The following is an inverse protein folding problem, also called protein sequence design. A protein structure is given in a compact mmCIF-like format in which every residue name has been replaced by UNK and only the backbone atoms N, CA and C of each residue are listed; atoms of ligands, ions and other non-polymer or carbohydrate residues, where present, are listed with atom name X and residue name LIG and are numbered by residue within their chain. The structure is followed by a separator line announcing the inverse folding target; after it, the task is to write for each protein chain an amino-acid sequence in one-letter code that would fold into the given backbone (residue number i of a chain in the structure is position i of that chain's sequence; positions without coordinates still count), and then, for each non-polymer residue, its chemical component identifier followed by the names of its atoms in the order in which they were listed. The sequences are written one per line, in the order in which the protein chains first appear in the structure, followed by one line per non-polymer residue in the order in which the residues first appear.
data_IF_244155424011
#
_entry.id   IF_244155424011
#
_cell.length_a   1.000
_cell.length_b   1.000
_cell.length_c   1.000
_cell.angle_alpha   90.00
_cell.angle_beta   90.00
_cell.angle_gamma   90.00
#
_symmetry.space_group_name_H-M   'P 1'
#
loop_
_entity.id
_entity.type
_entity.pdbx_description
1 polymer ?
#
# COMPACT_ATOMS: atom_id res chain seq x y z
N UNK A 1 4.34 -16.11 6.84
CA UNK A 1 5.15 -14.96 5.84
C UNK A 1 5.83 -13.66 6.04
N UNK A 2 6.27 -13.70 4.92
CA UNK A 2 7.41 -12.99 4.96
C UNK A 2 7.53 -11.68 3.34
N UNK A 3 8.56 -10.64 4.43
CA UNK A 3 8.42 -9.56 2.96
C UNK A 3 9.39 -8.89 3.63
N UNK A 4 10.05 -8.32 2.45
CA UNK A 4 11.63 -7.30 2.17
C UNK A 4 11.28 -6.11 1.88
N UNK A 5 11.40 -5.02 2.08
CA UNK A 5 11.36 -3.89 1.95
C UNK A 5 12.75 -3.14 1.64
N UNK A 6 13.30 -2.61 0.89
CA UNK A 6 14.38 -1.60 0.28
C UNK A 6 14.14 -0.29 0.25
N UNK A 7 14.71 0.82 0.65
CA UNK A 7 14.77 1.94 -0.06
C UNK A 7 15.36 2.08 -1.56
N UNK A 8 14.84 2.69 -2.28
CA UNK A 8 15.42 2.31 -3.93
C UNK A 8 16.68 3.98 -3.62
N UNK A 9 16.60 4.70 -2.55
CA UNK A 9 17.48 5.69 -2.41
C UNK A 9 19.28 5.24 -2.26
N UNK A 10 18.97 3.73 -2.22
CA UNK A 10 20.45 3.19 -1.70
C UNK A 10 20.94 3.05 -3.14
N UNK A 11 20.07 2.61 -4.25
CA UNK A 11 21.05 2.40 -5.65
C UNK A 11 21.58 3.50 -5.97
N UNK A 12 22.16 4.88 -5.19
CA UNK A 12 23.01 5.76 -5.86
C UNK A 12 22.30 6.85 -5.96
N UNK A 13 21.66 7.74 -5.49
CA UNK A 13 21.22 8.94 -5.56
C UNK A 13 20.77 8.85 -4.49
N UNK A 14 20.58 8.03 -3.39
CA UNK A 14 20.36 8.46 -1.93
C UNK A 14 19.81 9.95 -1.71
N UNK A 15 18.23 10.15 -2.15
CA UNK A 15 17.48 10.86 -2.41
C UNK A 15 16.38 10.18 -3.06
N UNK A 16 14.75 11.25 -2.44
CA UNK A 16 13.79 10.33 -2.84
C UNK A 16 13.56 9.96 -1.79
N UNK A 17 11.92 9.04 -2.02
CA UNK A 17 11.22 8.00 -1.03
C UNK A 17 10.90 6.90 -1.39
N UNK A 18 11.53 6.40 -2.23
CA UNK A 18 11.12 5.77 -2.99
C UNK A 18 11.11 3.87 -2.65
N UNK A 19 10.39 2.88 -2.20
CA UNK A 19 10.36 1.68 -1.61
C UNK A 19 10.54 0.31 -2.74
N UNK A 20 11.21 -0.26 -2.60
CA UNK A 20 10.44 -1.30 -3.61
C UNK A 20 10.19 -2.93 -2.04
N UNK A 21 9.37 -3.15 -1.97
CA UNK A 21 8.86 -4.75 -1.51
C UNK A 21 9.20 -5.87 -1.66
N UNK A 22 9.58 -6.93 -1.89
CA UNK A 22 10.14 -8.25 -2.43
C UNK A 22 8.57 -9.34 -1.23
N UNK A 23 7.43 -9.64 -1.49
CA UNK A 23 7.35 -10.28 -0.61
C UNK A 23 6.96 -12.61 -0.72
N UNK A 24 7.09 -12.62 0.28
CA UNK A 24 7.47 -14.24 0.28
C UNK A 24 7.24 -15.04 -0.57
N UNK A 25 5.75 -14.97 -1.58
CA UNK A 25 5.07 -15.15 -2.56
C UNK A 25 6.28 -14.81 -4.12
N UNK A 26 7.07 -14.37 -4.29
CA UNK A 26 7.55 -13.97 -5.31
C UNK A 26 7.23 -12.98 -6.43
N UNK A 27 6.57 -12.05 -5.46
CA UNK A 27 6.25 -10.94 -6.07
C UNK A 27 6.73 -9.55 -5.44
N UNK A 28 6.77 -8.65 -6.51
CA UNK A 28 7.53 -7.30 -6.04
C UNK A 28 6.01 -6.01 -6.48
N UNK A 29 6.24 -5.01 -4.86
CA UNK A 29 5.26 -4.00 -4.95
C UNK A 29 6.38 -2.89 -4.51
N UNK A 30 5.74 -1.58 -5.20
CA UNK A 30 6.25 -0.51 -5.33
C UNK A 30 5.48 0.53 -4.49
N UNK A 31 6.23 1.32 -3.94
CA UNK A 31 5.72 2.73 -2.63
C UNK A 31 6.82 3.59 -3.11
N UNK A 32 5.84 4.52 -3.28
CA UNK A 32 6.85 6.36 -2.89
C UNK A 32 6.03 7.01 -1.71
N UNK A 33 7.01 8.16 -1.97
CA UNK A 33 5.83 9.48 -1.16
C UNK A 33 5.39 10.32 -1.78
N UNK A 34 4.22 11.62 -1.22
CA UNK A 34 4.13 12.23 -1.75
C UNK A 34 5.15 13.66 -2.14
N UNK A 35 5.37 14.03 -3.32
CA UNK A 35 6.38 15.58 -3.31
C UNK A 35 6.36 16.25 -2.47
N UNK A 36 7.39 17.05 -1.49
CA UNK A 36 7.61 17.69 -0.73
C UNK A 36 8.48 19.11 -1.57
N UNK A 37 7.06 19.99 -1.10
CA UNK A 37 7.54 21.43 -1.62
C UNK A 37 8.52 21.92 -1.08
N UNK A 38 8.95 22.25 -0.04
CA UNK A 38 9.71 22.81 0.84
C UNK A 38 11.22 22.29 0.92
N UNK A 39 11.07 20.53 1.20
CA UNK A 39 12.19 20.11 1.17
C UNK A 39 12.04 18.86 0.06
N UNK A 40 12.55 19.34 -0.85
CA UNK A 40 11.88 18.65 -2.74
C UNK A 40 13.33 17.07 -2.22
N UNK A 41 14.39 16.81 -1.71
CA UNK A 41 15.49 15.89 -1.57
C UNK A 41 14.82 15.04 -0.31
N UNK A 42 13.63 15.75 0.38
CA UNK A 42 13.53 14.98 1.34
C UNK A 42 11.94 13.63 1.14
N UNK A 43 11.42 14.48 -0.15
CA UNK A 43 10.03 14.03 -0.68
C UNK A 43 10.28 12.84 -1.51
N UNK A 44 9.01 12.45 -1.98
CA UNK A 44 8.72 11.51 -2.83
C UNK A 44 8.22 11.69 -4.23
N UNK A 45 8.51 10.84 -5.44
CA UNK A 45 7.89 11.51 -6.80
C UNK A 45 6.63 11.50 -7.27
N UNK A 46 5.90 10.50 -6.75
CA UNK A 46 4.18 9.98 -6.59
C UNK A 46 4.28 9.27 -7.63
N UNK A 47 5.59 8.64 -7.85
CA UNK A 47 5.32 7.75 -8.91
C UNK A 47 4.85 5.64 -8.68
N UNK A 48 4.51 5.62 -7.46
CA UNK A 48 3.91 4.49 -6.59
C UNK A 48 2.77 5.35 -5.65
N UNK A 49 2.03 4.46 -5.35
CA UNK A 49 1.45 4.01 -4.33
C UNK A 49 2.25 4.36 -2.99
N UNK A 50 1.38 5.52 -1.78
CA UNK A 50 2.27 5.54 -0.32
C UNK A 50 1.60 4.30 0.15
N UNK A 51 3.16 4.00 1.26
CA UNK A 51 2.99 2.63 1.81
C UNK A 51 1.58 2.51 2.97
N UNK A 52 1.00 4.15 3.33
CA UNK A 52 -0.34 3.70 3.89
C UNK A 52 -1.35 3.38 2.93
N UNK A 53 -1.15 3.49 1.96
CA UNK A 53 -2.27 3.40 0.88
C UNK A 53 -2.45 1.91 0.23
N UNK A 54 -1.07 1.26 0.23
CA UNK A 54 -0.92 -0.10 0.36
C UNK A 54 -1.25 -1.22 1.43
N UNK A 55 -1.16 -0.98 2.05
CA UNK A 55 -1.82 -1.03 3.20
C UNK A 55 -3.28 -0.90 3.22
N UNK A 56 -4.02 0.17 3.59
CA UNK A 56 -4.97 0.12 3.28
C UNK A 56 -5.38 -0.97 1.92
N UNK A 57 -5.15 -0.77 0.71
CA UNK A 57 -4.95 -2.01 -0.41
C UNK A 57 -5.47 -3.46 -0.06
N UNK A 58 -4.33 -3.71 0.92
CA UNK A 58 -4.54 -4.77 1.65
C UNK A 58 -5.59 -5.52 2.17
N UNK A 59 -6.34 -4.53 3.31
CA UNK A 59 -7.10 -4.66 3.57
C UNK A 59 -8.08 -4.90 3.35
N UNK A 60 -8.51 -3.56 2.14
CA UNK A 60 -9.64 -4.28 1.16
C UNK A 60 -9.61 -5.13 0.41
N UNK A 61 -8.25 -5.75 -0.06
CA UNK A 61 -8.06 -6.95 -0.97
C UNK A 61 -8.69 -8.67 0.12
N UNK A 62 -8.37 -8.54 1.21
CA UNK A 62 -8.45 -9.47 2.45
C UNK A 62 -10.01 -9.43 2.55
N UNK A 63 -10.94 -8.59 2.55
CA UNK A 63 -12.03 -8.67 2.86
C UNK A 63 -13.12 -8.99 1.34
N UNK A 64 -12.16 -8.46 0.15
CA UNK A 64 -12.93 -8.40 -1.06
C UNK A 64 -12.56 -10.15 -1.29
N UNK A 65 -11.77 -10.98 -1.22
CA UNK A 65 -11.11 -11.69 -0.93
C UNK A 65 -12.18 -13.40 -0.31
N UNK A 66 -12.09 -12.87 1.03
CA UNK A 66 -13.00 -13.52 1.95
C UNK A 66 -14.17 -13.64 1.28
N UNK A 67 -15.14 -12.39 0.62
CA UNK A 67 -17.04 -12.27 0.21
C UNK A 67 -16.49 -13.19 -1.11
N UNK A 68 -16.09 -12.68 -2.46
CA UNK A 68 -15.89 -13.59 -3.20
C UNK A 68 -15.72 -15.23 -2.61
N UNK A 69 -14.75 -16.03 -1.88
CA UNK A 69 -14.58 -17.16 -1.99
C UNK A 69 -15.71 -17.35 -1.12
N UNK A 70 -16.11 -16.94 -0.24
CA UNK A 70 -17.22 -17.30 0.68
C UNK A 70 -18.71 -17.59 -0.43
N UNK A 71 -18.87 -16.37 -1.34
CA UNK A 71 -19.67 -16.64 -2.55
C UNK A 71 -20.30 -17.29 -3.40
N UNK A 72 -18.71 -17.96 -3.46
CA UNK A 72 -18.23 -18.55 -5.03
C UNK A 72 -18.49 -20.34 -3.86
N UNK A 73 -18.31 -20.13 -2.76
CA UNK A 73 -18.37 -22.00 -2.42
C UNK A 73 -19.89 -22.31 -1.96
N UNK A 74 -20.78 -21.14 -2.36
CA UNK A 74 -21.85 -21.40 -2.10
C UNK A 74 -22.71 -21.54 -3.47
N UNK A 75 -22.08 -21.74 -4.17
CA UNK A 75 -22.56 -21.50 -5.95
C UNK A 75 -23.09 -20.53 -6.58
N UNK A 76 -22.99 -19.40 -5.57
CA UNK A 76 -23.14 -18.00 -6.35
C UNK A 76 -22.60 -17.36 -7.83
N UNK A 77 -23.27 -16.87 -8.64
CA UNK A 77 -22.86 -16.41 -9.77
C UNK A 77 -22.23 -15.23 -9.58
N UNK A 78 -21.10 -14.49 -8.90
CA UNK A 78 -20.53 -13.56 -8.77
C UNK A 78 -20.21 -13.02 -10.00
N UNK A 79 -20.19 -12.25 -10.54
CA UNK A 79 -19.60 -11.09 -11.42
C UNK A 79 -18.71 -9.71 -11.42
N UNK A 80 -18.90 -9.17 -10.10
CA UNK A 80 -17.78 -8.33 -9.25
C UNK A 80 -18.25 -8.24 -7.98
N UNK A 81 -16.96 -7.42 -7.66
CA UNK A 81 -16.75 -7.35 -6.34
C UNK A 81 -16.16 -6.33 -6.02
N UNK A 82 -16.29 -4.83 -5.51
CA UNK A 82 -16.11 -3.52 -5.02
C UNK A 82 -16.10 -3.22 -3.57
N UNK A 83 -14.53 -2.61 -3.05
CA UNK A 83 -14.88 -2.37 -1.52
C UNK A 83 -13.85 -0.94 -2.03
N UNK A 84 -14.76 -0.10 -0.95
CA UNK A 84 -14.34 1.04 -1.24
C UNK A 84 -14.06 1.49 0.64
N UNK A 85 -12.74 1.85 0.68
CA UNK A 85 -11.82 2.44 2.19
C UNK A 85 -11.85 3.44 2.48
N UNK A 86 -11.92 4.27 3.44
CA UNK A 86 -11.40 5.59 3.65
C UNK A 86 -10.72 5.48 5.30
N UNK A 87 -9.62 6.10 5.37
CA UNK A 87 -9.14 6.27 6.55
C UNK A 87 -8.30 7.45 7.02
N UNK A 88 -8.23 7.88 7.92
CA UNK A 88 -7.58 9.21 8.70
C UNK A 88 -6.22 8.60 9.30
N UNK A 89 -5.07 9.10 9.08
CA UNK A 89 -3.87 9.62 9.75
C UNK A 89 -3.78 10.32 11.10
N UNK A 90 -2.42 9.90 11.75
CA UNK A 90 -2.45 10.91 13.04
C UNK A 90 -1.60 12.33 11.98
N UNK A 91 -1.80 13.32 12.44
CA UNK A 91 -1.23 14.69 12.62
C UNK A 91 0.12 14.94 12.35
N UNK A 92 0.76 14.00 13.32
CA UNK A 92 1.81 14.15 13.96
C UNK A 92 2.58 12.86 13.30
N UNK A 93 4.08 12.61 13.47
CA UNK A 93 5.04 11.88 13.24
C UNK A 93 4.89 10.85 14.41
N UNK A 94 4.75 9.14 14.27
CA UNK A 94 4.45 8.28 12.93
C UNK A 94 3.27 8.98 12.32
N UNK A 95 3.30 9.01 11.39
CA UNK A 95 2.11 9.04 10.78
C UNK A 95 1.46 7.57 9.90
N UNK A 96 0.63 7.22 11.22
CA UNK A 96 -0.36 6.02 11.16
C UNK A 96 -1.80 5.96 10.87
N UNK A 97 -2.56 5.03 10.54
CA UNK A 97 -3.53 5.04 10.33
C UNK A 97 -4.57 5.55 11.83
N UNK A 98 -5.49 6.12 11.55
CA UNK A 98 -6.14 6.23 13.09
C UNK A 98 -7.44 5.42 13.06
N UNK A 99 -7.99 6.15 11.66
CA UNK A 99 -9.17 5.03 11.46
C UNK A 99 -9.16 4.56 10.30
N UNK A 100 -9.94 3.52 10.03
CA UNK A 100 -10.07 2.68 8.42
C UNK A 100 -11.21 2.27 8.39
N UNK A 101 -12.58 2.84 7.14
CA UNK A 101 -13.85 2.56 7.53
C UNK A 101 -13.87 1.77 5.65
#
# INVERSE_FOLDING_TARGET
MECTVNWTGGLGTRSGMGFVAETGSGHVLTMDGAPDAQQPALGGQNLAPRPLETLLAGTGGCTAYDVVLILRRGRHDVRGCSVKLSAERADTEPKVFTKIH
#
